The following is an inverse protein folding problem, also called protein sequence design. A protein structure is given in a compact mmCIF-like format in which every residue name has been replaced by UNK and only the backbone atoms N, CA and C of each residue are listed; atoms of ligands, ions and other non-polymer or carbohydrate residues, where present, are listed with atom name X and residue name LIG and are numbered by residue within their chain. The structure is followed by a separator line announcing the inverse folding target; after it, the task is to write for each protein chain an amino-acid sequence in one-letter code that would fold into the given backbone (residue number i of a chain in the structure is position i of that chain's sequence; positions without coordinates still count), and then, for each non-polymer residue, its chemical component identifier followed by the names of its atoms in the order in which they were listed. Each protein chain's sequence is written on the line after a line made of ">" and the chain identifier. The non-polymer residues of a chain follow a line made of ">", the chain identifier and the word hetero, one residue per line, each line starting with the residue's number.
data_IF_774096064800
#
_entry.id   IF_774096064800
#
_cell.length_a   1.000
_cell.length_b   1.000
_cell.length_c   1.000
_cell.angle_alpha   90.00
_cell.angle_beta   90.00
_cell.angle_gamma   90.00
#
_symmetry.space_group_name_H-M   'P 1'
#
loop_
_entity.id
_entity.type
_entity.pdbx_description
1 polymer ?
#
# COMPACT_ATOMS: atom_id res chain seq x y z
N UNK A 1 8.35 -21.15 -14.89
CA UNK A 1 7.84 -20.78 -13.05
C UNK A 1 8.67 -22.10 -12.17
N UNK A 2 9.73 -22.29 -11.51
CA UNK A 2 10.36 -22.83 -10.83
C UNK A 2 9.60 -23.32 -9.69
N UNK A 3 9.83 -24.23 -8.82
CA UNK A 3 9.00 -24.92 -7.59
C UNK A 3 9.48 -24.11 -6.41
N UNK A 4 11.22 -23.48 -6.70
CA UNK A 4 11.32 -22.20 -5.57
C UNK A 4 10.64 -20.93 -5.13
N UNK A 5 9.75 -20.70 -6.10
CA UNK A 5 9.49 -19.34 -5.94
C UNK A 5 7.76 -19.97 -5.07
N UNK A 6 7.42 -20.39 -4.92
CA UNK A 6 6.09 -21.03 -4.15
C UNK A 6 6.30 -21.00 -2.70
N UNK A 7 7.47 -20.99 -2.66
CA UNK A 7 7.85 -20.82 -0.75
C UNK A 7 7.68 -19.51 -0.19
N UNK A 8 7.35 -18.24 -0.74
CA UNK A 8 7.72 -17.27 -0.50
C UNK A 8 5.96 -16.72 -1.31
N UNK A 9 4.95 -17.00 -1.83
CA UNK A 9 4.43 -16.34 -2.16
C UNK A 9 2.84 -16.69 -0.91
N UNK A 10 2.55 -15.40 -1.05
CA UNK A 10 1.36 -15.27 -0.22
C UNK A 10 0.10 -16.53 -0.36
N UNK A 11 -0.59 -17.07 0.93
CA UNK A 11 -1.81 -18.41 0.71
C UNK A 11 -3.05 -17.51 -0.42
N UNK A 12 -3.66 -17.65 -1.01
CA UNK A 12 -4.67 -17.10 -2.12
C UNK A 12 -6.23 -16.44 -1.06
N UNK A 13 -6.29 -15.71 -1.16
CA UNK A 13 -7.14 -15.00 -0.53
C UNK A 13 -6.68 -14.25 1.04
N UNK A 14 -5.70 -14.27 1.13
CA UNK A 14 -4.63 -13.93 2.29
C UNK A 14 -4.57 -12.26 1.51
N UNK A 15 -3.71 -11.51 2.92
CA UNK A 15 -3.08 -9.91 2.06
C UNK A 15 -1.66 -9.77 3.34
N UNK A 16 -0.90 -8.67 2.97
CA UNK A 16 0.02 -8.43 3.70
C UNK A 16 -0.78 -7.31 5.14
N UNK A 17 -0.24 -7.46 6.19
CA UNK A 17 0.13 -6.20 7.26
C UNK A 17 0.60 -5.60 6.92
N UNK A 18 0.03 -4.27 6.10
CA UNK A 18 0.82 -3.59 5.75
C UNK A 18 0.29 -1.79 5.28
N UNK A 19 0.86 -1.23 6.32
CA UNK A 19 -0.03 0.54 5.71
C UNK A 19 0.40 1.04 5.48
N UNK A 20 1.71 0.83 5.00
CA UNK A 20 2.78 1.82 3.85
C UNK A 20 1.99 2.46 3.01
N UNK A 21 0.80 2.07 2.40
CA UNK A 21 0.28 2.83 0.96
C UNK A 21 -0.69 4.03 1.61
N UNK A 22 -0.68 3.65 2.89
CA UNK A 22 -1.75 4.75 4.01
C UNK A 22 -0.49 6.16 4.37
N UNK A 23 0.39 5.71 5.11
CA UNK A 23 1.21 6.75 5.75
C UNK A 23 2.96 6.76 5.34
N UNK A 24 3.12 5.95 4.35
CA UNK A 24 4.44 6.35 3.67
C UNK A 24 4.11 6.50 2.25
N UNK A 25 5.77 7.57 1.87
CA UNK A 25 5.78 7.26 0.59
C UNK A 25 7.34 7.60 0.40
N UNK A 26 8.15 7.04 -0.73
CA UNK A 26 9.33 7.61 -1.02
C UNK A 26 9.11 8.47 -2.50
N UNK A 27 10.44 9.06 -2.67
CA UNK A 27 11.05 9.95 -3.48
C UNK A 27 12.58 9.23 -3.89
N UNK A 28 12.22 9.39 -5.63
CA UNK A 28 13.40 9.11 -5.74
C UNK A 28 13.55 9.77 -6.24
N UNK A 29 15.89 10.29 -7.08
CA UNK A 29 15.93 11.26 -7.45
C UNK A 29 15.59 11.93 -9.23
N UNK A 30 15.27 10.39 -9.51
CA UNK A 30 14.34 10.57 -10.99
C UNK A 30 12.84 11.54 -10.49
N UNK A 31 12.55 11.59 -9.43
CA UNK A 31 11.04 12.24 -9.46
C UNK A 31 10.20 10.88 -9.17
N UNK A 32 10.79 9.79 -9.40
CA UNK A 32 9.61 8.82 -9.34
C UNK A 32 9.30 8.63 -7.29
N UNK A 33 7.68 8.17 -7.46
CA UNK A 33 7.24 8.23 -6.50
C UNK A 33 6.50 6.58 -6.53
N UNK A 34 7.10 6.16 -5.02
CA UNK A 34 6.92 4.97 -4.49
C UNK A 34 6.01 4.51 -3.13
N UNK A 35 4.87 3.99 -3.14
CA UNK A 35 4.36 3.73 -1.93
C UNK A 35 4.71 2.71 -0.93
N UNK A 36 5.85 2.56 -0.92
CA UNK A 36 6.63 1.24 -0.32
C UNK A 36 7.95 0.81 -0.93
N UNK A 37 8.85 0.46 0.35
CA UNK A 37 10.23 0.47 -0.22
C UNK A 37 10.23 -1.18 -1.19
N UNK A 38 9.43 -1.70 -1.65
CA UNK A 38 9.29 -3.01 -2.50
C UNK A 38 8.54 -3.26 -3.33
N UNK A 39 8.36 -1.93 -4.46
CA UNK A 39 7.43 -2.18 -5.63
C UNK A 39 8.25 -0.81 -6.73
N UNK A 40 7.32 -1.22 -7.50
CA UNK A 40 7.74 -0.21 -8.40
C UNK A 40 7.02 1.55 -8.31
N UNK A 41 7.27 2.49 -8.95
CA UNK A 41 6.78 3.75 -8.73
C UNK A 41 5.29 3.15 -9.40
N UNK A 42 4.76 4.28 -8.41
CA UNK A 42 2.75 4.24 -9.02
C UNK A 42 3.00 6.13 -9.77
N UNK A 43 3.60 7.25 -10.20
CA UNK A 43 4.07 7.76 -10.80
C UNK A 43 5.00 8.82 -11.06
N UNK A 44 4.63 9.28 -11.22
CA UNK A 44 6.60 11.00 -11.20
C UNK A 44 5.97 12.15 -10.92
N UNK A 45 7.05 13.11 -10.03
CA UNK A 45 6.53 14.38 -9.76
C UNK A 45 6.79 15.17 -10.99
N UNK A 46 7.37 14.54 -12.36
CA UNK A 46 7.76 15.55 -13.05
C UNK A 46 6.35 15.73 -14.15
N UNK A 47 5.48 14.96 -13.90
CA UNK A 47 3.89 14.94 -14.82
C UNK A 47 2.54 14.92 -13.90
N UNK A 48 3.11 14.49 -12.65
CA UNK A 48 1.78 14.81 -11.81
C UNK A 48 2.00 15.34 -10.22
N UNK A 49 0.89 16.11 -9.40
CA UNK A 49 1.10 16.54 -8.22
C UNK A 49 1.26 15.80 -7.73
N UNK A 50 1.94 15.66 -7.03
CA UNK A 50 1.85 14.64 -5.29
C UNK A 50 0.48 13.69 -4.41
N UNK A 51 -0.36 14.57 -4.81
CA UNK A 51 -1.69 14.99 -4.36
C UNK A 51 -2.59 13.77 -5.38
N UNK A 52 -2.57 13.74 -6.55
CA UNK A 52 -2.93 13.15 -8.00
C UNK A 52 -1.87 11.80 -7.90
N UNK A 53 -1.05 11.89 -7.54
CA UNK A 53 -0.23 10.49 -7.56
C UNK A 53 -0.75 9.69 -6.42
N UNK A 54 -1.10 10.26 -5.31
CA UNK A 54 -1.29 9.20 -4.25
C UNK A 54 -2.58 9.00 -3.59
N UNK A 55 -3.81 9.76 -4.57
CA UNK A 55 -4.79 9.65 -4.97
C UNK A 55 -5.32 8.95 -6.02
N UNK A 56 -4.21 9.11 -6.93
CA UNK A 56 -4.46 8.58 -8.04
C UNK A 56 -5.22 7.43 -8.27
N UNK A 57 -5.67 6.26 -9.64
CA UNK A 57 -5.99 5.31 -9.49
C UNK A 57 -5.21 4.25 -9.41
N UNK A 58 -3.65 4.15 -9.64
CA UNK A 58 -2.56 3.24 -9.22
C UNK A 58 -2.46 2.88 -7.51
N UNK A 59 -2.52 4.05 -6.43
CA UNK A 59 -2.46 4.10 -5.58
C UNK A 59 -4.20 3.31 -4.65
N UNK A 60 -5.36 3.69 -5.29
CA UNK A 60 -6.54 3.30 -4.78
C UNK A 60 -6.80 1.94 -5.15
N UNK A 61 -6.44 1.85 -6.52
CA UNK A 61 -5.72 0.16 -6.72
C UNK A 61 -4.66 -0.92 -5.91
N UNK A 62 -4.05 -0.49 -5.50
CA UNK A 62 -3.33 -0.96 -4.69
C UNK A 62 -3.76 -0.87 -3.53
N UNK A 63 -4.51 0.13 -2.77
CA UNK A 63 -5.08 -0.06 -1.56
C UNK A 63 -6.20 -0.97 -1.29
N UNK A 64 -7.03 -1.22 -2.46
CA UNK A 64 -7.92 -2.01 -2.86
C UNK A 64 -7.71 -3.37 -2.76
N UNK A 65 -6.37 -3.90 -3.53
CA UNK A 65 -6.03 -5.00 -3.79
C UNK A 65 -5.87 -5.49 -2.31
N UNK A 66 -5.44 -4.70 -1.58
CA UNK A 66 -4.69 -4.93 -0.26
C UNK A 66 -6.30 -5.28 0.73
N UNK A 67 -7.20 -4.59 0.61
CA UNK A 67 -8.41 -4.45 1.34
C UNK A 67 -9.01 -5.42 1.01
N UNK A 68 -8.68 -6.47 -0.01
CA UNK A 68 -10.01 -6.93 -0.23
C UNK A 68 -9.21 -8.70 -0.41
N UNK A 69 -7.87 -8.90 0.03
CA UNK A 69 -7.00 -10.02 0.01
C UNK A 69 -7.00 -10.54 -1.34
N UNK A 70 -6.57 -9.23 -2.48
CA UNK A 70 -6.39 -9.63 -3.94
C UNK A 70 -4.92 -9.09 -4.45
N UNK A 71 -3.35 -9.20 -2.99
CA UNK A 71 -2.18 -8.42 -3.48
C UNK A 71 -1.94 -8.90 -4.79
N UNK A 72 -0.98 -7.69 -5.49
CA UNK A 72 -0.52 -7.78 -6.66
C UNK A 72 0.42 -8.82 -6.63
N UNK A 73 1.42 -9.20 -7.31
CA UNK A 73 2.94 -10.06 -7.25
C UNK A 73 3.77 -9.47 -6.79
N UNK A 74 4.22 -7.95 -6.40
CA UNK A 74 4.62 -7.52 -5.62
C UNK A 74 4.61 -7.65 -4.13
N UNK A 75 3.28 -6.82 -3.33
CA UNK A 75 2.71 -7.30 -2.12
C UNK A 75 2.87 -9.01 -1.85
N UNK A 76 2.27 -9.95 -3.21
CA UNK A 76 2.15 -11.39 -2.44
C UNK A 76 3.54 -11.87 -2.23
N UNK A 77 4.74 -11.31 -2.80
CA UNK A 77 6.06 -11.70 -2.55
C UNK A 77 6.78 -10.80 -1.55
N UNK A 78 6.14 -9.76 -1.11
CA UNK A 78 6.78 -8.89 0.11
C UNK A 78 7.25 -9.75 1.00
N UNK A 79 8.73 -9.73 1.19
CA UNK A 79 9.04 -10.25 2.58
C UNK A 79 9.56 -9.52 3.59
N UNK A 80 9.04 -8.08 4.03
CA UNK A 80 9.18 -7.23 5.01
C UNK A 80 7.89 -7.13 5.63
N UNK A 81 6.76 -7.32 4.81
CA UNK A 81 5.65 -7.42 5.96
C UNK A 81 4.76 -8.80 6.11
N UNK A 82 4.40 -9.03 7.23
CA UNK A 82 3.68 -10.41 7.84
C UNK A 82 2.47 -10.86 7.15
N UNK A 83 2.47 -11.88 6.54
CA UNK A 83 0.75 -11.84 6.14
C UNK A 83 -0.33 -12.32 7.24
N UNK A 84 -1.23 -11.91 6.82
CA UNK A 84 -2.56 -11.22 7.44
C UNK A 84 -3.50 -11.53 6.48
N UNK A 85 -4.53 -11.78 7.32
CA UNK A 85 -6.57 -11.86 6.84
C UNK A 85 -6.60 -10.53 6.32
N UNK A 86 -7.64 -10.23 5.32
CA UNK A 86 -8.27 -8.61 4.96
C UNK A 86 -8.65 -8.09 5.70
N UNK A 87 -9.69 -8.65 6.90
CA UNK A 87 -10.09 -8.15 8.31
C UNK A 87 -9.35 -7.38 9.39
N UNK A 88 -8.12 -8.43 9.57
CA UNK A 88 -6.97 -7.23 10.12
C UNK A 88 -6.39 -6.54 9.61
N UNK A 89 -5.90 -6.42 8.65
CA UNK A 89 -5.47 -5.28 7.73
C UNK A 89 -6.60 -4.11 7.82
N UNK A 90 -8.35 -4.40 7.56
CA UNK A 90 -8.80 -3.42 7.58
C UNK A 90 -9.43 -2.81 9.27
N UNK A 91 -8.81 -3.96 9.99
CA UNK A 91 -8.76 -3.12 11.72
C UNK A 91 -7.74 -1.96 11.36
N UNK A 92 -6.53 -2.23 11.35
CA UNK A 92 -5.43 -2.04 11.36
C UNK A 92 -5.65 -0.35 10.67
N UNK A 93 -6.21 -0.32 9.21
CA UNK A 93 -6.58 0.80 8.65
C UNK A 93 -7.07 1.59 9.10
N UNK A 94 -8.85 1.14 9.69
CA UNK A 94 -9.33 1.38 10.72
C UNK A 94 -8.69 2.82 11.73
N UNK A 95 -7.72 2.18 12.41
CA UNK A 95 -7.40 2.25 13.97
C UNK A 95 -6.23 3.50 13.53
N UNK A 96 -5.86 3.85 12.53
CA UNK A 96 -4.72 4.46 11.74
C UNK A 96 -5.14 6.01 11.33
N UNK A 97 -6.56 5.37 10.89
CA UNK A 97 -7.60 6.83 10.69
C UNK A 97 -8.28 7.26 11.73
N UNK A 98 -8.91 6.61 12.26
CA UNK A 98 -8.98 7.04 13.48
C UNK A 98 -8.29 8.13 14.11
N UNK A 99 -6.41 7.65 14.20
CA UNK A 99 -5.40 8.24 15.34
C UNK A 99 -5.21 9.62 14.23
N UNK A 100 -5.32 9.79 12.94
CA UNK A 100 -5.41 10.57 12.01
C UNK A 100 -6.49 11.47 12.32
N UNK A 101 -7.38 11.04 11.88
CA UNK A 101 -8.97 11.73 12.15
C UNK A 101 -9.08 12.30 14.19
N UNK A 102 -8.54 13.15 15.14
CA UNK A 102 -9.04 13.99 16.13
C UNK A 102 -8.62 15.10 15.50
N UNK A 103 -9.76 15.94 15.53
CA UNK A 103 -9.75 17.24 15.14
C UNK A 103 -9.83 18.06 14.10
N UNK A 104 -10.36 17.95 12.73
CA UNK A 104 -11.00 18.85 12.37
C UNK A 104 -11.35 20.08 13.26
N UNK A 105 -10.37 21.13 13.44
CA UNK A 105 -10.44 22.15 14.55
C UNK A 105 -11.35 22.98 13.44
N UNK A 106 -13.06 23.26 13.77
CA UNK A 106 -13.89 24.30 13.36
C UNK A 106 -12.63 25.38 12.48
N UNK A 107 -12.53 25.87 11.52
CA UNK A 107 -12.21 27.41 11.23
C UNK A 107 -13.24 28.15 11.14
N UNK A 108 -12.57 28.82 12.54
CA UNK A 108 -13.40 30.45 13.17
C UNK A 108 -12.74 31.13 12.28
#
# INVERSE_FOLDING_TARGET
>A
MTEIDTIRDLPEGMTRLCLDPWQYVEFQTNGAVTPCCNRPAIGTLEMQSLEDILNGEAARRLRADLLTGHPDLHCRRCHIRAPAQPNELRSSVSDLLAEVVPASRPVG
#
